data_IF_120960156043
#
_entry.id   IF_120960156043
#
_cell.length_a   1.000
_cell.length_b   1.000
_cell.length_c   1.000
_cell.angle_alpha   90.00
_cell.angle_beta   90.00
_cell.angle_gamma   90.00
#
_symmetry.space_group_name_H-M   'P 1'
#
loop_
_entity.id
_entity.type
_entity.pdbx_description
1 polymer ?
#
# COMPACT_ATOMS: atom_id res chain seq x y z
N UNK A 1 -11.92 11.68 13.27
CA UNK A 1 -12.57 11.77 11.93
C UNK A 1 -10.62 11.28 11.07
N UNK A 2 -10.89 9.89 11.36
CA UNK A 2 -9.07 9.53 11.34
C UNK A 2 -9.07 8.77 9.46
N UNK A 3 -9.42 10.26 8.68
CA UNK A 3 -9.71 9.76 6.92
C UNK A 3 -7.75 9.61 6.59
N UNK A 4 -7.43 8.76 6.04
CA UNK A 4 -6.16 8.74 5.34
C UNK A 4 -5.63 10.49 5.19
N UNK A 5 -4.15 9.68 4.51
CA UNK A 5 -2.96 10.63 3.89
C UNK A 5 -2.60 9.87 2.63
N UNK A 6 -3.54 11.10 1.51
CA UNK A 6 -2.53 10.77 0.40
C UNK A 6 -0.86 10.89 0.43
N UNK A 7 -0.25 10.49 -0.59
CA UNK A 7 1.07 10.82 -0.71
C UNK A 7 1.57 10.56 -1.78
N UNK A 8 3.16 11.17 -2.06
CA UNK A 8 3.62 10.76 -3.39
C UNK A 8 4.53 9.43 -3.28
N UNK A 9 5.15 8.96 -4.18
CA UNK A 9 5.78 7.81 -4.32
C UNK A 9 7.26 8.05 -3.05
N UNK A 10 7.75 9.38 -3.09
CA UNK A 10 8.77 9.69 -2.28
C UNK A 10 8.32 9.15 -0.90
N UNK A 11 7.50 10.12 -0.82
CA UNK A 11 7.27 10.13 0.76
C UNK A 11 6.60 8.80 1.29
N UNK A 12 6.06 7.92 0.70
CA UNK A 12 5.67 6.85 0.92
C UNK A 12 7.19 5.26 1.15
N UNK A 13 8.06 5.71 0.33
CA UNK A 13 9.50 4.98 -0.31
C UNK A 13 10.63 5.63 1.78
N UNK A 14 9.85 7.09 1.78
CA UNK A 14 10.88 7.79 3.44
C UNK A 14 10.10 6.54 4.29
N UNK A 15 8.66 6.75 4.28
CA UNK A 15 7.95 5.80 5.20
C UNK A 15 8.10 4.45 5.10
N UNK A 16 8.72 3.34 4.04
CA UNK A 16 8.75 2.57 4.00
C UNK A 16 9.73 1.90 4.70
N UNK A 17 11.02 2.75 4.13
CA UNK A 17 12.74 2.35 4.43
C UNK A 17 13.08 1.39 3.62
N UNK A 18 14.25 1.67 2.65
CA UNK A 18 14.86 1.19 1.93
C UNK A 18 15.57 -0.70 2.65
N UNK A 19 16.17 -0.54 3.55
CA UNK A 19 16.22 -1.78 4.33
C UNK A 19 15.39 -2.11 5.68
N UNK A 20 14.05 -1.80 5.36
CA UNK A 20 12.71 -2.24 6.43
C UNK A 20 12.98 -3.76 5.96
N UNK A 21 12.25 -4.45 7.20
CA UNK A 21 11.53 -5.74 6.48
C UNK A 21 9.81 -5.35 7.18
N UNK A 22 8.93 -5.51 5.37
CA UNK A 22 7.63 -4.97 5.69
C UNK A 22 6.82 -6.43 5.22
N UNK A 23 5.27 -5.97 5.51
CA UNK A 23 4.46 -7.17 4.56
C UNK A 23 3.57 -6.68 3.82
N UNK A 24 3.91 -7.52 2.73
CA UNK A 24 3.26 -7.09 1.59
C UNK A 24 2.29 -7.89 1.24
N UNK A 25 0.64 -7.29 1.09
CA UNK A 25 -0.08 -8.23 0.18
C UNK A 25 -0.56 -7.32 -0.94
N UNK A 26 -0.76 -8.26 -1.93
CA UNK A 26 -1.24 -7.71 -3.55
C UNK A 26 -2.61 -8.69 -3.88
N UNK A 27 -3.59 -7.41 -3.95
CA UNK A 27 -5.08 -8.43 -4.29
C UNK A 27 -5.69 -7.65 -5.61
N UNK A 28 -5.87 -8.16 -6.56
CA UNK A 28 -6.18 -7.80 -8.37
C UNK A 28 -7.88 -7.52 -7.58
N UNK A 29 -8.57 -6.47 -7.52
CA UNK A 29 -9.58 -6.07 -7.46
C UNK A 29 -10.70 -6.14 -8.14
N UNK A 30 -10.22 -6.71 -9.72
CA UNK A 30 -11.37 -7.02 -10.84
C UNK A 30 -11.61 -8.10 -9.73
N UNK A 31 -11.36 -9.36 -9.43
CA UNK A 31 -11.41 -10.52 -9.02
C UNK A 31 -11.90 -10.21 -7.28
N UNK A 32 -13.44 -11.21 -7.26
CA UNK A 32 -14.17 -10.98 -6.43
C UNK A 32 -13.34 -12.44 -5.42
N UNK A 33 -13.20 -11.97 -4.16
CA UNK A 33 -12.74 -13.12 -3.05
C UNK A 33 -11.65 -13.28 -3.16
N UNK A 34 -10.93 -12.90 -3.88
CA UNK A 34 -8.90 -12.45 -3.63
C UNK A 34 -8.59 -12.72 -1.83
N UNK A 35 -8.36 -13.47 -2.01
CA UNK A 35 -7.60 -13.59 -0.35
C UNK A 35 -6.16 -13.01 -0.34
N UNK A 36 -6.20 -11.09 0.16
CA UNK A 36 -5.06 -10.62 0.46
C UNK A 36 -4.06 -11.67 1.29
N UNK A 37 -2.67 -12.47 0.41
CA UNK A 37 -2.09 -13.10 1.65
C UNK A 37 -0.37 -11.84 1.86
N UNK A 38 -0.38 -11.54 2.85
CA UNK A 38 0.94 -11.12 3.26
C UNK A 38 2.33 -11.96 2.80
N UNK A 39 3.30 -11.07 2.68
CA UNK A 39 4.29 -11.87 2.25
C UNK A 39 5.41 -10.95 2.85
N UNK A 40 6.45 -11.81 3.53
CA UNK A 40 7.69 -10.71 3.61
C UNK A 40 8.56 -10.08 2.75
N UNK A 41 8.99 -8.72 2.71
CA UNK A 41 9.26 -7.86 1.83
C UNK A 41 10.50 -7.18 2.34
N UNK A 42 11.85 -7.30 1.81
CA UNK A 42 12.62 -5.51 1.80
C UNK A 42 12.16 -4.34 1.31
N UNK A 43 12.17 -3.51 2.13
CA UNK A 43 11.44 -1.77 1.72
C UNK A 43 11.86 -1.23 0.27
N UNK A 44 13.12 -1.57 -0.09
CA UNK A 44 13.45 -1.63 -1.70
C UNK A 44 12.80 -2.55 -2.46
N UNK A 45 12.51 -3.32 -2.43
CA UNK A 45 11.61 -4.15 -3.14
C UNK A 45 10.44 -3.41 -3.73
N UNK A 46 9.81 -2.70 -2.69
CA UNK A 46 8.52 -1.98 -2.68
C UNK A 46 9.01 -0.41 -3.86
N UNK A 47 9.74 -0.36 -3.64
CA UNK A 47 10.26 0.89 -4.96
C UNK A 47 9.13 1.36 -6.29
N UNK A 48 9.35 -0.57 -7.48
CA UNK A 48 8.96 -0.71 -8.28
C UNK A 48 7.38 -0.47 -8.60
N UNK A 49 6.75 -0.54 -7.30
CA UNK A 49 4.90 -0.93 -7.60
C UNK A 49 4.98 0.96 -6.96
N UNK A 50 5.21 1.18 -5.95
CA UNK A 50 5.11 2.58 -5.58
C UNK A 50 5.58 3.51 -6.81
N UNK A 51 6.38 3.26 -7.59
CA UNK A 51 6.85 4.51 -8.39
C UNK A 51 5.86 4.41 -9.41
N UNK A 52 5.17 3.10 -9.69
CA UNK A 52 4.28 2.91 -11.04
C UNK A 52 2.64 3.27 -10.11
N UNK A 53 2.56 3.79 -8.78
CA UNK A 53 1.37 3.77 -8.21
C UNK A 53 0.77 5.09 -8.71
N UNK A 54 -0.72 4.84 -8.83
CA UNK A 54 -1.85 6.50 -9.84
C UNK A 54 -1.81 6.91 -8.53
N UNK A 55 -2.44 5.63 -7.32
CA UNK A 55 -2.88 6.71 -5.80
C UNK A 55 -2.05 5.76 -5.13
N UNK A 56 -1.52 6.45 -3.65
CA UNK A 56 -0.85 5.96 -2.52
C UNK A 56 -1.24 6.96 -1.46
N UNK A 57 -2.30 5.84 -0.58
CA UNK A 57 -2.84 6.33 0.65
C UNK A 57 -2.53 5.84 2.19
N UNK A 58 -2.11 6.78 3.42
CA UNK A 58 -1.49 5.79 4.07
C UNK A 58 -3.11 6.07 5.34
N UNK A 59 -3.63 4.60 6.00
CA UNK A 59 -4.78 4.62 6.83
C UNK A 59 -4.09 3.69 7.99
N UNK A 60 -3.81 4.13 9.14
CA UNK A 60 -3.09 3.70 10.45
C UNK A 60 -1.76 2.93 10.05
N UNK A 61 -1.61 1.90 9.90
CA UNK A 61 -0.25 1.43 9.88
C UNK A 61 -0.16 0.74 8.42
N UNK A 62 -1.38 1.24 7.47
CA UNK A 62 -1.21 0.23 5.91
C UNK A 62 -0.91 1.57 5.01
N UNK A 63 -0.16 1.06 4.30
CA UNK A 63 0.08 2.07 2.85
C UNK A 63 -0.37 1.54 1.98
N UNK A 64 -1.25 2.08 1.06
CA UNK A 64 -2.48 1.49 0.25
C UNK A 64 -1.77 1.70 -0.99
N UNK A 65 -1.33 1.20 -1.41
CA UNK A 65 -0.70 1.61 -3.33
C UNK A 65 -1.45 0.91 -4.45
N UNK A 66 -1.78 1.75 -4.80
CA UNK A 66 -3.16 1.28 -6.15
C UNK A 66 -2.24 1.58 -7.32
N UNK A 67 -2.88 0.45 -8.35
CA UNK A 67 -1.80 0.38 -9.79
C UNK A 67 -3.05 1.30 -10.44
N UNK A 68 -4.18 1.77 -10.09
CA UNK A 68 -5.21 2.90 -11.22
C UNK A 68 -5.64 3.77 -10.27
N UNK A 69 -5.67 4.61 -10.73
CA UNK A 69 -6.86 6.36 -10.06
C UNK A 69 -8.19 5.49 -9.63
N UNK A 70 -7.95 5.72 -8.17
CA UNK A 70 -9.37 5.62 -7.56
C UNK A 70 -9.73 6.53 -6.96
N UNK A 71 -11.17 7.05 -6.59
CA UNK A 71 -12.13 8.23 -6.50
C UNK A 71 -11.90 7.97 -4.77
N UNK A 72 -11.57 7.30 -4.28
CA UNK A 72 -11.02 7.06 -2.91
C UNK A 72 -10.42 5.59 -1.99
N UNK A 73 -9.21 5.47 -1.45
CA UNK A 73 -8.51 4.60 -1.03
C UNK A 73 -9.39 3.65 -0.11
N UNK A 74 -10.61 4.10 0.35
CA UNK A 74 -11.46 3.16 1.31
C UNK A 74 -12.29 2.85 0.80
N UNK A 75 -13.47 3.22 -0.48
CA UNK A 75 -14.41 3.03 -0.95
C UNK A 75 -14.12 3.18 -2.39
N UNK A 76 -13.14 2.11 -2.79
CA UNK A 76 -12.24 2.09 -4.08
C UNK A 76 -13.30 1.16 -5.29
N UNK A 77 -13.06 1.73 -6.42
CA UNK A 77 -13.46 0.43 -7.55
C UNK A 77 -12.94 -0.46 -7.70
N UNK A 78 -13.57 -1.56 -8.40
CA UNK A 78 -12.79 -2.82 -8.39
C UNK A 78 -12.13 -3.12 -9.88
N UNK A 79 -11.07 -2.10 -10.11
CA UNK A 79 -10.14 -1.97 -10.92
C UNK A 79 -8.80 -1.82 -10.68
N UNK A 80 -7.97 -2.82 -11.28
CA UNK A 80 -6.62 -2.51 -11.08
C UNK A 80 -6.05 -3.46 -10.23
N UNK A 81 -4.83 -3.37 -9.10
CA UNK A 81 -4.33 -3.92 -8.40
C UNK A 81 -4.18 -2.96 -7.24
N UNK A 82 -4.96 -3.15 -5.98
CA UNK A 82 -4.47 -3.02 -4.45
C UNK A 82 -3.06 -3.09 -3.80
N UNK A 83 -2.40 -2.89 -3.51
CA UNK A 83 -1.02 -3.66 -2.61
C UNK A 83 -1.14 -2.62 -1.64
N UNK A 84 -1.43 -3.74 -0.40
CA UNK A 84 -0.60 -3.22 0.94
C UNK A 84 0.23 -3.12 2.03
N UNK A 85 1.25 -2.18 1.95
CA UNK A 85 2.78 -2.28 2.99
C UNK A 85 1.87 -2.42 4.20
N UNK A 86 1.88 -3.60 5.12
CA UNK A 86 2.22 -2.69 6.76
C UNK A 86 3.43 -2.48 7.19
N UNK A 87 3.22 -0.81 7.59
CA UNK A 87 4.38 -0.33 8.39
C UNK A 87 4.76 -0.84 9.61
N UNK A 88 5.67 -0.76 10.33
CA UNK A 88 6.42 -1.98 11.35
C UNK A 88 6.30 -0.67 12.37
N UNK A 89 6.57 0.55 12.64
CA UNK A 89 6.58 1.29 13.55
C UNK A 89 5.00 1.58 13.98
N UNK A 90 4.31 1.22 14.24
CA UNK A 90 2.88 1.20 14.63
C UNK A 90 2.45 -0.18 15.53
N UNK A 91 3.91 -1.18 15.19
CA UNK A 91 3.09 -2.79 15.46
C UNK A 91 3.72 -3.08 17.10
N UNK A 92 4.08 -1.60 17.35
CA UNK A 92 5.14 -1.72 18.46
C UNK A 92 5.11 -1.12 19.97
N UNK A 93 3.92 -0.31 19.61
CA UNK A 93 3.32 0.58 20.95
C UNK A 93 2.12 -0.48 21.82
#
# INVERSE_FOLDING_TARGET
MEGYVTMTAKEAMDLVGEDSIVLVSVQDLTKKNTLAKFCKKKGRDCQNFIDEAKLIAKIECELRVFSEKQPDPIDFEPRGFLRTVLLRDELSK
#
